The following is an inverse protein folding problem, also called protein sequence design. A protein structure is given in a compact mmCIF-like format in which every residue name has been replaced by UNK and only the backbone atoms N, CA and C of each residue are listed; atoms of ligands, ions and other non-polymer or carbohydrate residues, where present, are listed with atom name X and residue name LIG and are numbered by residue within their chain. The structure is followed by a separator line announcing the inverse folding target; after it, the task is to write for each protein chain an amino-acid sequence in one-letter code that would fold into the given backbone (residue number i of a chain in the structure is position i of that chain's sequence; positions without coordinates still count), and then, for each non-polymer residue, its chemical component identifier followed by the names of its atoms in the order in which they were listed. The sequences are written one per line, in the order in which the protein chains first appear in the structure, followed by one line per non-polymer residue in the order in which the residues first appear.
data_IF_993516183312
#
_entry.id   IF_993516183312
#
_cell.length_a   1.000
_cell.length_b   1.000
_cell.length_c   1.000
_cell.angle_alpha   90.00
_cell.angle_beta   90.00
_cell.angle_gamma   90.00
#
_symmetry.space_group_name_H-M   'P 1'
#
loop_
_entity.id
_entity.type
_entity.pdbx_description
1 polymer ?
#
# COMPACT_ATOMS: atom_id res chain seq x y z
N UNK A 1 -10.28 -11.96 2.28
CA UNK A 1 -9.56 -10.86 2.08
C UNK A 1 -8.66 -10.76 0.44
N UNK A 2 -7.52 -11.88 0.42
CA UNK A 2 -6.94 -12.46 -0.64
C UNK A 2 -7.86 -12.56 -1.57
N UNK A 3 -8.42 -13.57 -1.49
CA UNK A 3 -9.14 -13.64 -2.66
C UNK A 3 -9.94 -12.68 -3.56
N UNK A 4 -10.70 -12.12 -2.92
CA UNK A 4 -11.73 -10.54 -3.30
C UNK A 4 -10.72 -9.68 -3.92
N UNK A 5 -9.21 -9.72 -3.15
CA UNK A 5 -8.28 -8.39 -3.75
C UNK A 5 -7.73 -8.97 -4.63
N UNK A 6 -7.91 -10.33 -5.26
CA UNK A 6 -6.54 -10.59 -6.67
C UNK A 6 -7.98 -10.16 -7.73
N UNK A 7 -9.11 -11.03 -7.56
CA UNK A 7 -10.15 -10.49 -8.74
C UNK A 7 -10.07 -8.75 -9.17
N UNK A 8 -9.70 -7.96 -8.36
CA UNK A 8 -9.66 -6.73 -8.26
C UNK A 8 -7.92 -6.23 -9.50
N UNK A 9 -7.64 -7.09 -9.40
CA UNK A 9 -6.20 -6.93 -10.45
C UNK A 9 -6.68 -6.91 -11.75
N UNK A 10 -5.53 -6.52 -12.78
CA UNK A 10 -6.09 -7.30 -14.27
C UNK A 10 -5.09 -8.37 -14.41
N UNK A 11 -5.43 -9.46 -15.82
CA UNK A 11 -5.21 -10.93 -15.56
C UNK A 11 -3.56 -10.71 -16.15
N UNK A 12 -2.63 -9.86 -16.47
CA UNK A 12 -1.80 -9.84 -16.07
C UNK A 12 -0.69 -9.71 -14.80
N UNK A 13 -1.87 -8.78 -14.19
CA UNK A 13 -1.66 -8.97 -12.39
C UNK A 13 -1.41 -9.72 -12.06
N UNK A 14 -2.42 -10.65 -11.95
CA UNK A 14 -3.06 -11.93 -10.87
C UNK A 14 -4.11 -12.96 -11.86
N UNK A 15 -3.98 -14.30 -11.69
CA UNK A 15 -3.99 -15.24 -12.72
C UNK A 15 -5.75 -15.02 -12.40
N UNK A 16 -6.49 -14.69 -11.44
CA UNK A 16 -7.49 -14.68 -10.88
C UNK A 16 -8.26 -12.85 -11.26
N UNK A 17 -7.36 -12.13 -12.01
CA UNK A 17 -8.09 -10.91 -12.59
C UNK A 17 -9.06 -10.58 -13.21
N UNK A 18 -9.91 -10.27 -12.54
CA UNK A 18 -11.30 -9.53 -13.85
C UNK A 18 -11.06 -8.36 -14.24
N UNK A 19 -10.33 -7.47 -13.35
CA UNK A 19 -10.30 -5.76 -14.28
C UNK A 19 -9.79 -5.48 -15.61
N UNK A 20 -10.39 -5.26 -16.10
CA UNK A 20 -9.93 -3.98 -17.66
C UNK A 20 -9.30 -3.25 -16.95
N UNK A 21 -8.13 -2.89 -17.79
CA UNK A 21 -6.74 -1.42 -18.31
C UNK A 21 -7.91 -0.57 -18.49
N UNK A 22 -8.20 0.61 -17.47
CA UNK A 22 -8.78 1.59 -17.50
C UNK A 22 -7.88 3.38 -17.55
N UNK A 23 -6.60 2.85 -16.67
CA UNK A 23 -6.05 3.82 -16.07
C UNK A 23 -4.38 3.63 -16.39
N UNK A 24 -3.67 4.64 -16.51
CA UNK A 24 -2.10 4.16 -17.15
C UNK A 24 -1.41 3.05 -15.79
N UNK A 25 -1.75 3.67 -14.48
CA UNK A 25 -1.12 2.33 -13.38
C UNK A 25 -1.39 1.39 -13.31
N UNK A 26 -2.61 0.76 -14.21
CA UNK A 26 -3.41 -0.62 -14.28
C UNK A 26 -2.57 -1.17 -15.30
N UNK A 27 -1.68 -0.37 -16.54
CA UNK A 27 -0.72 -1.36 -17.15
C UNK A 27 0.25 -1.82 -17.08
N UNK A 28 0.50 -2.82 -17.34
CA UNK A 28 2.00 -3.77 -16.88
C UNK A 28 3.42 -2.36 -16.69
N UNK A 29 4.10 -2.49 -15.25
CA UNK A 29 4.70 -1.81 -15.09
C UNK A 29 5.72 -1.19 -16.10
N UNK A 30 6.32 -2.33 -16.78
CA UNK A 30 7.18 -2.15 -17.85
C UNK A 30 6.61 -1.03 -19.16
N UNK A 31 5.86 -0.26 -18.65
CA UNK A 31 5.04 0.16 -20.17
C UNK A 31 4.85 1.42 -19.03
N UNK A 32 5.14 1.81 -17.92
CA UNK A 32 5.44 3.42 -17.08
C UNK A 32 6.32 3.86 -17.13
N UNK A 33 6.54 5.02 -17.52
CA UNK A 33 7.22 6.60 -17.75
C UNK A 33 6.86 7.27 -16.20
N UNK A 34 7.25 7.03 -15.19
CA UNK A 34 7.53 7.51 -13.93
C UNK A 34 8.70 8.70 -13.89
N UNK A 35 8.32 9.63 -13.05
CA UNK A 35 9.31 10.75 -12.50
C UNK A 35 9.66 10.32 -11.28
N UNK A 36 11.17 11.35 -11.19
CA UNK A 36 11.31 11.15 -9.70
C UNK A 36 10.49 12.29 -8.64
N UNK A 37 9.80 13.03 -9.31
CA UNK A 37 8.90 14.25 -8.69
C UNK A 37 7.77 13.56 -8.49
N UNK A 38 6.95 12.03 -9.31
CA UNK A 38 5.83 11.92 -9.28
C UNK A 38 6.45 10.85 -8.27
N UNK A 39 7.22 9.94 -8.37
CA UNK A 39 7.76 9.02 -7.37
C UNK A 39 7.89 9.73 -5.97
N UNK A 40 8.47 11.04 -5.88
CA UNK A 40 8.80 11.72 -4.23
C UNK A 40 7.24 12.03 -3.74
N UNK A 41 6.36 12.24 -4.65
CA UNK A 41 5.07 11.98 -4.02
C UNK A 41 4.10 10.89 -3.91
N UNK A 42 4.34 10.36 -4.29
CA UNK A 42 3.82 8.46 -4.17
C UNK A 42 4.45 8.04 -2.70
N UNK A 43 6.20 8.44 -2.25
CA UNK A 43 6.80 8.16 -1.28
C UNK A 43 5.97 9.18 0.28
N UNK A 44 5.47 10.27 -0.40
CA UNK A 44 5.17 11.30 0.72
C UNK A 44 3.54 10.65 1.00
N UNK A 45 2.64 10.50 0.17
CA UNK A 45 1.45 10.01 0.31
C UNK A 45 1.36 8.64 1.16
N UNK A 46 2.38 7.75 0.58
CA UNK A 46 2.46 6.60 1.46
C UNK A 46 2.72 6.77 2.58
N UNK A 47 3.70 7.51 2.92
CA UNK A 47 4.33 7.55 4.23
C UNK A 47 3.14 8.08 5.21
N UNK A 48 1.92 9.15 4.82
CA UNK A 48 1.37 9.72 5.46
C UNK A 48 -0.08 8.28 5.93
N UNK A 49 -0.18 7.74 4.94
CA UNK A 49 -0.69 6.45 5.37
C UNK A 49 -0.42 5.41 6.34
N UNK A 50 0.73 5.10 5.82
CA UNK A 50 1.43 4.26 6.83
C UNK A 50 1.33 5.06 8.22
N UNK A 51 1.99 6.02 8.77
CA UNK A 51 2.06 7.27 9.74
C UNK A 51 0.73 7.02 10.22
N UNK A 52 -0.55 7.09 9.65
CA UNK A 52 -1.82 6.96 10.54
C UNK A 52 -1.93 5.39 10.71
N UNK A 53 -1.85 4.30 9.86
CA UNK A 53 -1.85 3.17 10.53
C UNK A 53 -1.45 2.62 11.53
N UNK A 54 -0.03 3.02 11.64
CA UNK A 54 0.49 2.91 13.08
C UNK A 54 0.52 3.35 13.98
N UNK A 55 -0.23 4.76 14.45
CA UNK A 55 -0.43 5.31 15.27
C UNK A 55 -1.81 4.67 15.74
N UNK A 56 -2.87 4.18 14.87
CA UNK A 56 -3.77 2.85 15.32
C UNK A 56 -3.49 1.83 15.98
N UNK A 57 -2.31 1.01 14.65
CA UNK A 57 -2.34 -0.08 14.75
C UNK A 57 -0.58 -0.93 14.70
N UNK A 58 -0.10 -1.51 15.72
CA UNK A 58 1.68 -1.19 15.44
C UNK A 58 2.25 -2.97 16.06
N UNK A 59 3.21 -3.07 16.19
CA UNK A 59 4.11 -4.02 16.88
C UNK A 59 3.43 -5.24 15.69
N UNK A 60 3.71 -5.01 14.47
CA UNK A 60 3.40 -6.06 13.54
C UNK A 60 5.48 -6.50 12.96
N UNK A 61 5.80 -5.57 12.60
CA UNK A 61 6.91 -5.54 11.57
C UNK A 61 7.09 -5.68 10.52
N UNK A 62 5.75 -4.73 10.05
CA UNK A 62 5.48 -4.31 8.64
C UNK A 62 5.32 -3.20 8.81
N UNK A 63 5.91 -2.09 9.58
CA UNK A 63 5.64 -0.76 10.05
C UNK A 63 6.73 -0.59 8.82
N UNK A 64 6.03 0.77 7.85
CA UNK A 64 7.05 1.54 7.00
C UNK A 64 7.43 2.58 6.78
N UNK A 65 6.58 3.67 8.29
CA UNK A 65 7.03 4.62 8.21
C UNK A 65 8.19 5.30 8.64
N UNK A 66 9.14 4.61 9.45
CA UNK A 66 10.46 4.44 9.79
C UNK A 66 11.09 4.27 8.32
N UNK A 67 10.95 3.71 7.61
CA UNK A 67 11.50 3.28 6.24
C UNK A 67 11.55 4.52 5.17
N UNK A 68 10.22 4.60 5.32
CA UNK A 68 10.01 5.85 4.50
C UNK A 68 10.93 7.24 4.89
N UNK A 69 11.11 7.75 5.83
CA UNK A 69 11.78 8.58 6.61
C UNK A 69 12.72 8.75 6.07
N UNK A 70 13.77 7.30 6.07
CA UNK A 70 14.98 7.62 5.61
C UNK A 70 15.61 7.00 4.44
N UNK A 71 14.10 7.39 3.36
CA UNK A 71 13.84 6.94 1.78
C UNK A 71 14.07 8.67 1.42
N UNK A 72 13.67 9.24 2.12
CA UNK A 72 12.99 10.49 2.12
C UNK A 72 13.98 11.71 2.04
N UNK A 73 14.63 11.05 3.43
CA UNK A 73 15.95 11.97 3.68
C UNK A 73 17.23 11.91 3.10
N UNK A 74 17.19 10.52 2.28
CA UNK A 74 18.25 10.25 0.93
C UNK A 74 17.78 10.86 0.13
N UNK A 75 16.69 11.17 -0.72
CA UNK A 75 16.17 11.69 -1.39
C UNK A 75 16.39 13.02 -1.64
N UNK A 76 16.49 14.32 0.08
CA UNK A 76 17.12 14.83 -0.02
C UNK A 76 18.22 15.32 -0.44
N UNK A 77 18.89 14.62 0.44
CA UNK A 77 20.67 14.13 0.17
C UNK A 77 21.06 14.39 -1.24
N UNK A 78 20.47 13.77 -2.04
CA UNK A 78 20.56 13.79 -3.52
C UNK A 78 20.40 14.89 -3.97
N UNK A 79 19.34 15.68 -3.19
CA UNK A 79 19.36 17.28 -4.18
C UNK A 79 18.13 17.95 -4.02
N UNK A 80 17.33 16.73 -4.04
CA UNK A 80 15.45 16.94 -4.61
C UNK A 80 15.06 17.42 -3.08
N UNK A 81 13.42 18.39 -3.44
CA UNK A 81 12.99 18.84 -2.59
C UNK A 81 11.99 17.71 -2.47
N UNK A 82 11.48 17.48 -1.28
CA UNK A 82 10.60 16.66 -0.64
C UNK A 82 9.14 17.31 -0.60
N UNK A 83 8.23 17.31 -1.32
CA UNK A 83 6.83 17.53 -1.50
C UNK A 83 5.90 17.53 -0.27
N UNK A 84 5.20 18.47 -0.30
CA UNK A 84 3.99 18.13 0.81
C UNK A 84 2.69 16.81 0.87
N UNK A 85 2.66 16.22 1.49
CA UNK A 85 1.21 15.37 0.83
C UNK A 85 0.09 16.15 0.14
N UNK A 86 0.40 14.97 -0.93
CA UNK A 86 -1.00 15.20 -1.84
C UNK A 86 -2.89 14.83 -1.40
N UNK A 87 -3.33 15.41 -2.45
CA UNK A 87 -5.17 15.08 -1.97
C UNK A 87 -5.17 13.84 -1.76
N UNK A 88 -4.26 12.54 -2.44
CA UNK A 88 -4.53 11.29 -2.46
C UNK A 88 -4.18 10.88 -1.32
N UNK A 89 -2.94 11.44 -0.51
CA UNK A 89 -2.37 10.36 0.58
C UNK A 89 -3.63 11.54 1.67
N UNK A 90 -4.12 12.36 1.87
CA UNK A 90 -4.55 13.24 2.93
C UNK A 90 -5.68 12.55 3.00
N UNK A 91 -6.58 12.52 1.65
CA UNK A 91 -8.00 11.66 1.87
C UNK A 91 -7.76 10.80 2.48
N UNK A 92 -6.88 9.53 1.84
CA UNK A 92 -6.95 8.08 2.71
C UNK A 92 -6.78 8.22 3.62
N UNK A 93 -5.83 8.82 4.68
CA UNK A 93 -5.60 9.59 6.10
C UNK A 93 -6.49 9.71 6.68
N UNK A 94 -7.40 10.64 6.45
CA UNK A 94 -8.53 10.62 7.02
C UNK A 94 -9.85 9.75 7.15
N UNK A 95 -9.77 8.95 6.04
CA UNK A 95 -11.37 7.61 6.03
C UNK A 95 -10.15 6.85 6.79
N UNK A 96 -8.99 6.33 6.61
CA UNK A 96 -8.48 5.27 7.64
C UNK A 96 -8.69 5.69 9.23
N UNK A 97 -8.21 6.87 9.72
CA UNK A 97 -8.61 7.60 10.64
C UNK A 97 -10.21 7.47 11.36
N UNK A 98 -11.32 7.82 9.95
CA UNK A 98 -12.59 7.51 10.59
C UNK A 98 -13.03 6.31 10.58
N UNK A 99 -12.65 5.45 9.36
CA UNK A 99 -12.90 3.76 9.65
C UNK A 99 -12.29 2.99 11.25
N UNK A 100 -10.94 3.67 11.56
CA UNK A 100 -10.77 3.49 12.40
C UNK A 100 -11.23 3.43 14.01
N UNK A 101 -12.47 4.40 14.28
CA UNK A 101 -12.96 4.70 15.14
C UNK A 101 -14.15 4.06 14.88
N UNK A 102 -15.14 4.73 13.72
CA UNK A 102 -16.43 3.87 13.37
C UNK A 102 -16.73 2.63 13.05
N UNK A 103 -15.86 1.94 12.46
CA UNK A 103 -15.83 0.70 11.74
C UNK A 103 -14.73 -0.16 11.41
N UNK A 104 -14.45 -0.79 12.82
CA UNK A 104 -12.88 -1.67 12.86
C UNK A 104 -13.39 -2.81 11.84
N UNK A 105 -14.63 -3.17 11.07
CA UNK A 105 -14.21 -4.28 10.21
C UNK A 105 -14.04 -3.78 9.10
N UNK A 106 -14.42 -2.91 8.35
CA UNK A 106 -13.99 -1.62 7.31
C UNK A 106 -12.13 -1.85 7.49
N UNK A 107 -11.64 -1.38 8.82
CA UNK A 107 -10.69 -0.65 8.57
C UNK A 107 -9.81 -1.56 9.11
N UNK A 108 -9.90 -3.04 9.12
CA UNK A 108 -9.50 -4.28 9.35
C UNK A 108 -9.12 -4.49 7.54
N UNK A 109 -10.05 -4.78 7.14
CA UNK A 109 -9.69 -4.94 5.62
C UNK A 109 -8.95 -3.91 4.73
N UNK A 110 -8.85 -2.15 5.49
CA UNK A 110 -7.79 -1.46 4.68
C UNK A 110 -6.58 -2.03 4.79
N UNK A 111 -6.17 -1.92 6.31
CA UNK A 111 -5.01 -2.53 6.90
C UNK A 111 -4.55 -3.66 6.33
N UNK A 112 -5.21 -4.71 5.85
CA UNK A 112 -5.03 -5.90 5.19
C UNK A 112 -4.61 -5.86 3.82
N UNK A 113 -5.36 -4.88 3.45
CA UNK A 113 -4.89 -4.79 1.82
C UNK A 113 -3.74 -3.68 1.77
N UNK A 114 -3.43 -2.87 2.15
CA UNK A 114 -2.29 -1.44 2.28
C UNK A 114 -1.37 -2.15 2.44
N UNK A 115 -0.52 -3.43 3.65
CA UNK A 115 0.68 -4.05 4.22
C UNK A 115 0.54 -5.00 2.81
N UNK A 116 0.05 -6.44 3.07
CA UNK A 116 -0.02 -7.13 2.08
C UNK A 116 0.21 -7.03 0.96
N UNK A 117 -0.38 -5.69 -0.44
CA UNK A 117 -0.25 -5.24 -1.66
C UNK A 117 1.03 -4.78 -1.44
N UNK A 118 1.88 -4.31 -0.65
CA UNK A 118 3.02 -3.83 -0.72
C UNK A 118 4.53 -5.04 -0.66
N UNK A 119 3.80 -5.72 0.10
CA UNK A 119 4.75 -6.84 0.68
C UNK A 119 4.74 -7.48 -0.49
N UNK A 120 3.69 -7.69 -1.49
CA UNK A 120 3.54 -8.40 -2.56
C UNK A 120 4.18 -7.71 -4.10
N UNK A 121 3.08 -7.15 -4.64
CA UNK A 121 3.59 -6.73 -5.56
C UNK A 121 3.73 -5.08 -5.61
N UNK A 122 4.03 -4.55 -4.59
CA UNK A 122 4.55 -3.29 -4.49
C UNK A 122 5.86 -3.37 -3.99
N UNK A 123 6.62 -4.74 -3.86
CA UNK A 123 7.96 -4.77 -4.11
C UNK A 123 8.24 -4.82 -5.43
N UNK A 124 7.74 -5.62 -6.35
CA UNK A 124 7.83 -5.56 -7.89
C UNK A 124 7.63 -4.05 -8.32
N UNK A 125 7.01 -3.38 -7.98
CA UNK A 125 6.98 -1.90 -8.54
C UNK A 125 8.25 -1.05 -8.20
N UNK A 126 8.28 -1.28 -7.14
CA UNK A 126 9.79 -0.29 -6.28
C UNK A 126 10.57 -0.95 -7.07
N UNK A 127 11.13 -2.26 -7.07
CA UNK A 127 12.46 -2.69 -8.13
C UNK A 127 12.50 -2.20 -9.80
N UNK A 128 11.04 -1.84 -10.02
CA UNK A 128 10.90 -1.61 -11.77
C UNK A 128 11.37 0.00 -11.59
N UNK A 129 10.81 1.08 -11.01
CA UNK A 129 10.92 2.06 -10.77
C UNK A 129 11.93 2.53 -10.42
N UNK A 130 12.98 1.58 -9.46
CA UNK A 130 14.47 1.98 -8.83
C UNK A 130 15.38 1.56 -10.29
N UNK A 131 15.03 0.86 -11.01
CA UNK A 131 15.68 0.68 -12.47
C UNK A 131 15.55 1.27 -13.20
N UNK A 132 14.52 2.25 -13.33
CA UNK A 132 14.08 2.89 -14.62
C UNK A 132 14.72 4.59 -13.84
N UNK A 133 14.97 4.83 -12.38
CA UNK A 133 14.86 6.21 -11.92
C UNK A 133 16.07 6.19 -10.88
N UNK A 134 16.03 5.23 -10.45
CA UNK A 134 17.25 5.45 -9.18
C UNK A 134 18.53 4.36 -9.16
N UNK A 135 19.33 4.01 -10.56
CA UNK A 135 20.46 3.39 -10.39
C UNK A 135 20.49 2.08 -9.70
N UNK A 136 19.34 1.18 -10.08
CA UNK A 136 18.76 0.20 -9.31
C UNK A 136 18.59 0.43 -7.67
N UNK A 137 18.90 1.55 -6.84
CA UNK A 137 19.09 1.59 -5.53
C UNK A 137 18.07 1.03 -4.72
N UNK A 138 17.85 -0.23 -4.18
CA UNK A 138 16.83 -1.05 -2.93
C UNK A 138 16.42 0.12 -2.25
N UNK A 139 15.98 0.85 -2.16
CA UNK A 139 14.47 1.77 -1.06
C UNK A 139 14.53 0.51 0.27
N UNK A 140 14.62 1.47 1.65
CA UNK A 140 14.38 1.15 2.79
C UNK A 140 12.64 0.56 2.91
N UNK A 141 12.24 0.98 2.01
CA UNK A 141 10.36 0.71 1.90
C UNK A 141 10.63 -0.19 2.11
N UNK A 142 11.41 -0.82 0.84
CA UNK A 142 10.56 -2.36 0.50
C UNK A 142 11.48 -3.69 0.81
N UNK A 143 12.48 -3.16 2.44
CA UNK A 143 12.99 -3.85 3.15
C UNK A 143 12.46 -4.41 4.36
N UNK A 144 12.61 -5.54 4.70
CA UNK A 144 12.16 -6.18 6.24
C UNK A 144 13.58 -6.42 7.30
N UNK A 145 12.92 -5.86 8.69
CA UNK A 145 13.98 -6.81 9.53
C UNK A 145 13.38 -7.96 9.77
N UNK A 146 14.29 -9.41 9.27
CA UNK A 146 13.69 -10.64 9.67
C UNK A 146 12.65 -11.45 8.77
N UNK A 147 12.35 -12.35 8.36
CA UNK A 147 11.65 -13.31 7.04
C UNK A 147 10.84 -12.35 6.91
N UNK A 148 10.23 -12.10 6.01
CA UNK A 148 9.14 -11.73 5.67
C UNK A 148 7.68 -11.92 5.39
N UNK A 149 7.92 -13.49 5.22
CA UNK A 149 6.99 -14.68 4.96
C UNK A 149 6.05 -15.04 6.52
N UNK A 150 6.77 -14.91 7.09
CA UNK A 150 6.78 -15.03 8.93
C UNK A 150 6.25 -14.20 9.80
N UNK A 151 6.90 -12.61 9.04
CA UNK A 151 6.02 -11.34 9.60
C UNK A 151 4.64 -11.33 9.27
N UNK A 152 4.48 -11.93 7.50
CA UNK A 152 3.38 -11.83 7.17
C UNK A 152 2.03 -12.65 7.52
N UNK A 153 2.98 -14.19 7.92
CA UNK A 153 2.14 -14.99 8.26
C UNK A 153 1.94 -14.90 10.12
N UNK A 154 2.34 -14.20 10.73
CA UNK A 154 1.89 -13.97 12.07
C UNK A 154 0.52 -12.79 12.16
N UNK A 155 0.52 -11.63 10.92
CA UNK A 155 -0.20 -10.59 11.11
C UNK A 155 -1.45 -11.72 10.26
N UNK A 156 -1.60 -12.45 9.32
CA UNK A 156 -2.68 -13.19 9.50
C UNK A 156 -3.00 -14.30 10.31
N UNK A 157 -2.68 -14.74 11.07
CA UNK A 157 -3.33 -15.54 12.30
C UNK A 157 -3.79 -14.87 13.12
N UNK A 158 -3.02 -13.32 13.44
CA UNK A 158 -4.10 -12.16 14.65
C UNK A 158 -5.20 -11.79 13.88
N UNK A 159 -4.79 -11.11 12.68
CA UNK A 159 -6.34 -10.79 11.83
C UNK A 159 -7.67 -12.01 11.59
N UNK A 160 -7.30 -13.43 11.14
CA UNK A 160 -7.91 -14.82 11.52
C UNK A 160 -8.84 -14.82 13.20
N UNK A 161 -8.07 -14.46 14.05
CA UNK A 161 -8.42 -14.34 15.53
C UNK A 161 -8.92 -13.34 15.83
N UNK A 162 -9.12 -12.08 15.15
CA UNK A 162 -10.27 -11.35 15.43
C UNK A 162 -10.90 -11.63 14.37
N UNK A 163 -11.14 -11.77 13.34
CA UNK A 163 -12.38 -12.30 12.91
C UNK A 163 -13.43 -13.55 13.19
N UNK A 164 -12.57 -14.33 13.95
CA UNK A 164 -13.40 -15.33 14.22
C UNK A 164 -14.33 -15.07 15.34
N UNK A 165 -14.97 -14.10 15.79
CA UNK A 165 -15.54 -13.44 16.63
C UNK A 165 -16.79 -12.50 15.96
N UNK A 166 -16.63 -12.31 14.68
CA UNK A 166 -17.53 -11.55 13.65
C UNK A 166 -18.23 -12.41 12.95
N UNK A 167 -19.87 -11.77 13.02
CA UNK A 167 -20.86 -12.52 12.21
C UNK A 167 -20.78 -12.60 10.83
N UNK A 168 -21.13 -13.40 10.08
CA UNK A 168 -21.07 -13.71 9.11
C UNK A 168 -21.33 -12.42 8.16
N UNK A 169 -22.41 -11.20 8.50
CA UNK A 169 -22.49 -9.75 7.75
C UNK A 169 -21.27 -9.14 8.30
N UNK A 170 -20.85 -9.28 9.38
CA UNK A 170 -19.24 -8.74 9.71
C UNK A 170 -18.28 -8.85 8.71
N UNK A 171 -17.88 -10.26 8.82
CA UNK A 171 -16.93 -10.76 7.43
C UNK A 171 -17.76 -10.52 6.12
N UNK A 172 -18.28 -10.16 5.82
CA UNK A 172 -18.74 -9.78 4.59
C UNK A 172 -18.91 -8.38 4.49
N UNK A 173 -19.19 -7.62 5.52
CA UNK A 173 -18.48 -5.88 5.32
C UNK A 173 -17.50 -5.76 5.19
N UNK A 174 -16.64 -6.53 5.85
CA UNK A 174 -15.60 -6.48 5.62
C UNK A 174 -15.10 -6.48 4.57
N UNK A 175 -15.21 -7.41 3.59
CA UNK A 175 -14.98 -7.88 2.02
C UNK A 175 -15.66 -6.83 0.73
N UNK A 176 -16.40 -6.45 1.52
CA UNK A 176 -16.90 -4.85 0.37
C UNK A 176 -16.18 -4.02 0.56
N UNK A 177 -15.39 -3.58 1.48
CA UNK A 177 -14.49 -2.48 1.46
C UNK A 177 -12.96 -2.58 0.85
N UNK A 178 -12.92 -4.24 0.28
CA UNK A 178 -11.71 -3.88 -0.86
C UNK A 178 -11.64 -3.38 -1.79
N UNK A 179 -13.02 -2.72 -2.53
CA UNK A 179 -13.05 -2.18 -3.72
C UNK A 179 -12.45 -0.54 -3.28
N UNK A 180 -12.81 -0.01 -2.21
CA UNK A 180 -12.19 1.33 -1.81
C UNK A 180 -11.09 1.84 -1.09
N UNK A 181 -10.85 -0.17 -0.78
CA UNK A 181 -9.28 -0.07 -0.38
C UNK A 181 -8.32 0.15 -1.93
N UNK A 182 -8.61 -0.68 -2.88
CA UNK A 182 -7.78 -0.77 -4.23
C UNK A 182 -7.68 0.78 -4.82
N UNK A 183 -9.28 1.50 -4.46
CA UNK A 183 -9.41 2.86 -5.17
C UNK A 183 -8.45 3.64 -4.88
N UNK A 184 -8.62 4.12 -3.72
CA UNK A 184 -7.84 4.58 -2.66
C UNK A 184 -6.23 4.27 -2.87
N UNK A 185 -5.65 3.29 -2.62
CA UNK A 185 -4.68 2.93 -3.31
C UNK A 185 -3.71 3.23 -4.42
N UNK A 186 -4.54 2.82 -5.24
CA UNK A 186 -4.45 2.88 -6.80
C UNK A 186 -4.30 4.90 -7.57
N UNK A 187 -5.18 4.97 -6.59
CA UNK A 187 -4.93 6.90 -7.02
C UNK A 187 -3.42 7.43 -6.05
N UNK A 188 -3.02 6.95 -5.03
CA UNK A 188 -1.56 6.91 -4.89
C UNK A 188 -0.38 6.50 -5.51
N UNK A 189 -0.96 5.12 -5.98
CA UNK A 189 -0.04 4.61 -7.00
C UNK A 189 -0.02 5.66 -8.39
N UNK A 190 -1.16 5.97 -8.50
CA UNK A 190 -0.89 7.10 -9.85
C UNK A 190 -0.01 7.97 -9.84
N UNK A 191 0.43 8.57 -8.86
CA UNK A 191 0.94 9.72 -8.30
C UNK A 191 2.41 9.51 -9.26
N UNK A 192 2.95 7.83 -9.11
CA UNK A 192 4.20 7.76 -9.81
C UNK A 192 4.42 8.03 -11.16
N UNK A 193 2.99 8.78 -11.89
CA UNK A 193 2.67 8.90 -13.40
C UNK A 193 2.91 9.95 -13.17
N UNK A 194 2.61 10.66 -12.49
CA UNK A 194 2.45 12.56 -12.47
C UNK A 194 3.51 13.25 -12.61
#
# INVERSE_FOLDING_TARGET
MRFVAMKLHTRDQAKEGEKEVKEPQERPVAKWEPTVEGYLKFLVDSKLVYDTLERIFRNTGLERSERLTKDLEWFKEQGYTIPEPSEPGLTYARCLEELSEKDPQAFICHFYNVYFAHSAGGRMIGRKVAEMLLDKKELEFYKWDGDLSQLLQNVREKLNKVAEGWTREEKNHCLEETEKSFKYSGDILRLILS
#
